data_IF_997563476780
#
_entry.id   IF_997563476780
#
_cell.length_a   1.000
_cell.length_b   1.000
_cell.length_c   1.000
_cell.angle_alpha   90.00
_cell.angle_beta   90.00
_cell.angle_gamma   90.00
#
_symmetry.space_group_name_H-M   'P 1'
#
loop_
_entity.id
_entity.type
_entity.pdbx_description
1 polymer ?
#
# COMPACT_ATOMS: atom_id res chain seq x y z
N UNK A 1 26.27 -3.99 6.48
CA UNK A 1 25.07 -3.13 6.35
C UNK A 1 23.75 -3.83 5.70
N UNK A 2 22.64 -3.60 6.40
CA UNK A 2 21.45 -3.94 5.54
C UNK A 2 21.32 -3.15 4.32
N UNK A 3 21.36 -3.78 3.18
CA UNK A 3 21.28 -3.68 1.50
C UNK A 3 19.74 -3.05 1.70
N UNK A 4 19.67 -1.69 0.72
CA UNK A 4 18.40 -1.30 0.48
C UNK A 4 17.83 -1.01 -0.55
N UNK A 5 17.86 -3.08 -1.50
CA UNK A 5 17.86 -3.43 -2.38
C UNK A 5 16.78 -2.54 -3.48
N UNK A 6 15.39 -2.33 -2.78
CA UNK A 6 14.59 -1.62 -3.66
C UNK A 6 14.78 0.04 -3.56
N UNK A 7 15.88 0.96 -3.04
CA UNK A 7 16.13 1.89 -2.79
C UNK A 7 17.23 2.24 -4.01
N UNK A 8 18.28 1.20 -4.21
CA UNK A 8 19.46 0.68 -4.75
C UNK A 8 18.75 0.63 -6.14
N UNK A 9 17.67 -0.48 -6.21
CA UNK A 9 17.35 -0.31 -7.75
C UNK A 9 16.74 0.66 -8.25
N UNK A 10 16.08 1.63 -7.39
CA UNK A 10 15.07 2.62 -7.72
C UNK A 10 16.01 4.01 -8.12
N UNK A 11 17.17 3.82 -7.69
CA UNK A 11 17.87 5.29 -7.64
C UNK A 11 18.67 4.77 -8.89
N UNK A 12 18.60 4.31 -9.46
CA UNK A 12 19.22 4.31 -11.01
C UNK A 12 18.34 4.53 -12.07
N UNK A 13 17.10 4.25 -11.80
CA UNK A 13 15.77 4.78 -12.40
C UNK A 13 15.66 6.67 -12.69
N UNK A 14 15.66 6.99 -13.34
CA UNK A 14 15.42 8.99 -13.95
C UNK A 14 13.98 8.57 -13.79
N UNK A 15 13.54 9.73 -12.82
CA UNK A 15 12.16 10.05 -12.36
C UNK A 15 11.78 11.25 -13.36
N UNK A 16 12.25 12.18 -13.80
CA UNK A 16 12.46 12.87 -14.94
C UNK A 16 12.15 12.65 -16.60
N UNK A 17 12.31 10.77 -16.19
CA UNK A 17 11.71 9.92 -17.67
C UNK A 17 11.26 9.75 -18.16
N UNK A 18 10.14 9.32 -17.09
CA UNK A 18 9.23 8.88 -16.58
C UNK A 18 8.11 9.59 -17.84
N UNK A 19 6.96 8.85 -18.30
CA UNK A 19 6.06 9.56 -19.03
C UNK A 19 4.82 10.72 -18.09
N UNK A 20 4.60 11.61 -18.84
CA UNK A 20 4.13 13.15 -18.38
C UNK A 20 2.87 12.53 -17.13
N UNK A 21 1.76 11.51 -17.26
CA UNK A 21 1.32 11.03 -16.66
C UNK A 21 1.94 10.15 -15.65
N UNK A 22 3.11 10.14 -14.89
CA UNK A 22 3.97 9.78 -14.03
C UNK A 22 5.05 10.68 -13.16
N UNK A 23 5.23 11.50 -13.87
CA UNK A 23 6.13 12.88 -13.20
C UNK A 23 4.93 14.09 -13.38
N UNK A 24 4.71 14.37 -13.43
CA UNK A 24 3.61 15.69 -13.32
C UNK A 24 3.15 15.99 -11.92
N UNK A 25 3.33 15.38 -10.85
CA UNK A 25 2.97 15.59 -9.52
C UNK A 25 3.44 16.59 -8.86
N UNK A 26 2.89 17.35 -8.34
CA UNK A 26 3.41 18.33 -7.42
C UNK A 26 3.68 17.79 -5.96
N UNK A 27 5.07 17.61 -5.99
CA UNK A 27 5.54 16.57 -4.98
C UNK A 27 5.66 17.61 -3.76
N UNK A 28 5.60 18.91 -3.72
CA UNK A 28 6.30 19.78 -2.42
C UNK A 28 4.93 20.07 -1.71
N UNK A 29 4.31 20.65 -2.51
CA UNK A 29 2.59 21.75 -1.81
C UNK A 29 2.23 21.03 -0.86
N UNK A 30 1.79 20.56 0.02
CA UNK A 30 0.89 19.61 1.09
C UNK A 30 -0.40 20.89 1.87
N UNK A 31 0.28 21.77 2.33
CA UNK A 31 -0.97 22.62 2.61
C UNK A 31 -0.59 24.38 2.55
N UNK A 32 -1.21 24.84 3.31
CA UNK A 32 -1.31 26.67 2.81
C UNK A 32 -0.07 27.14 3.95
N UNK A 33 0.51 25.94 4.83
CA UNK A 33 1.95 26.03 5.93
C UNK A 33 2.76 24.92 5.72
N UNK A 34 2.24 23.98 5.22
CA UNK A 34 3.12 23.14 4.97
C UNK A 34 3.53 22.38 3.96
N UNK A 35 4.82 22.11 3.81
CA UNK A 35 5.62 21.57 2.39
C UNK A 35 6.68 20.51 2.99
N UNK A 36 6.33 19.56 1.64
CA UNK A 36 6.82 18.17 1.84
C UNK A 36 8.57 18.22 1.90
N UNK A 37 9.75 18.17 2.31
CA UNK A 37 10.83 18.33 2.16
C UNK A 37 11.53 17.15 1.84
N UNK A 38 12.43 17.97 0.91
CA UNK A 38 13.40 16.98 -0.26
C UNK A 38 13.44 15.39 -0.11
N UNK A 39 13.49 14.63 1.15
CA UNK A 39 13.25 13.70 1.19
C UNK A 39 12.28 12.70 1.71
N UNK A 40 11.20 13.63 2.29
CA UNK A 40 10.00 13.25 1.77
C UNK A 40 9.45 13.18 0.11
N UNK A 41 9.71 14.13 -0.47
CA UNK A 41 9.46 14.44 -1.68
C UNK A 41 9.97 13.08 -2.58
N UNK A 42 11.80 12.50 -1.89
CA UNK A 42 12.15 11.49 -2.65
C UNK A 42 11.77 10.49 -2.14
N UNK A 43 11.17 9.68 -1.18
CA UNK A 43 9.99 8.94 -1.11
C UNK A 43 9.18 8.41 -1.68
N UNK A 44 8.32 9.89 -2.11
CA UNK A 44 7.36 9.76 -3.12
C UNK A 44 7.36 9.63 -4.29
N UNK A 45 9.06 9.83 -5.13
CA UNK A 45 9.60 9.45 -6.33
C UNK A 45 9.77 8.48 -6.32
N UNK A 46 10.38 7.73 -5.38
CA UNK A 46 10.98 6.15 -5.38
C UNK A 46 9.26 5.21 -5.34
N UNK A 47 8.43 6.02 -4.91
CA UNK A 47 7.44 5.15 -4.77
C UNK A 47 6.52 4.87 -6.32
N UNK A 48 6.22 6.43 -6.58
CA UNK A 48 5.91 6.47 -8.17
C UNK A 48 7.24 6.03 -9.27
N UNK A 49 7.94 5.59 -9.49
CA UNK A 49 9.13 4.92 -9.82
C UNK A 49 8.78 3.18 -10.01
N UNK A 50 8.39 2.80 -8.39
CA UNK A 50 8.07 1.25 -8.31
C UNK A 50 6.50 0.93 -8.89
N UNK A 51 5.82 2.08 -8.89
CA UNK A 51 4.12 1.57 -9.66
C UNK A 51 4.41 1.47 -10.89
N UNK A 52 5.55 2.74 -11.70
CA UNK A 52 5.81 2.92 -12.54
C UNK A 52 5.78 1.54 -13.66
N UNK A 53 7.03 0.72 -12.58
CA UNK A 53 7.53 -0.30 -13.14
C UNK A 53 6.51 -1.64 -12.72
N UNK A 54 5.73 -1.46 -11.87
CA UNK A 54 4.88 -2.24 -11.58
C UNK A 54 3.47 -2.18 -12.60
N UNK A 55 2.83 -1.44 -12.72
CA UNK A 55 1.76 -1.11 -13.72
C UNK A 55 1.86 -0.53 -15.09
N UNK A 56 3.01 -0.11 -15.62
CA UNK A 56 3.33 0.10 -16.74
C UNK A 56 4.42 -0.42 -17.61
N UNK A 57 5.56 -0.78 -16.97
CA UNK A 57 6.70 -1.76 -17.68
C UNK A 57 7.14 -2.93 -17.65
N UNK A 58 6.65 -3.86 -16.53
CA UNK A 58 6.26 -4.97 -16.31
C UNK A 58 5.22 -5.40 -17.38
N UNK A 59 4.32 -5.21 -16.68
CA UNK A 59 2.86 -5.42 -17.82
C UNK A 59 1.78 -3.82 -17.89
N UNK A 60 1.82 -3.15 -18.64
CA UNK A 60 0.85 -2.08 -19.24
C UNK A 60 -0.76 -2.50 -18.51
N UNK A 61 -0.84 -1.68 -17.59
CA UNK A 61 -2.82 -1.79 -17.44
C UNK A 61 -3.48 -1.65 -17.70
N UNK A 62 -4.43 -1.98 -18.05
CA UNK A 62 -5.53 -2.43 -18.54
C UNK A 62 -7.03 -2.30 -17.91
N UNK A 63 -7.81 -1.57 -18.23
CA UNK A 63 -8.88 -1.68 -17.38
C UNK A 63 -9.78 -2.99 -17.85
N UNK A 64 -10.09 -3.53 -16.74
CA UNK A 64 -10.79 -5.25 -16.53
C UNK A 64 -9.97 -6.11 -17.09
N UNK A 65 -8.35 -6.05 -16.63
CA UNK A 65 -7.73 -6.93 -16.69
C UNK A 65 -7.47 -7.95 -15.54
N UNK A 66 -7.53 -9.07 -15.66
CA UNK A 66 -7.45 -10.18 -15.14
C UNK A 66 -6.26 -10.20 -13.76
N UNK A 67 -6.94 -11.55 -13.01
CA UNK A 67 -5.80 -11.16 -11.90
C UNK A 67 -4.68 -11.89 -12.43
N UNK A 68 -4.67 -12.70 -13.50
CA UNK A 68 -3.15 -13.48 -13.91
C UNK A 68 -2.28 -12.68 -14.53
N UNK A 69 -2.79 -11.20 -14.68
CA UNK A 69 -1.60 -10.02 -15.22
C UNK A 69 -1.07 -9.53 -14.01
N UNK A 70 -1.71 -9.02 -12.87
CA UNK A 70 -1.03 -9.34 -11.51
C UNK A 70 -0.08 -10.35 -11.10
N UNK A 71 -0.40 -11.30 -11.21
CA UNK A 71 0.57 -12.60 -11.11
C UNK A 71 1.80 -12.42 -12.33
N UNK A 72 1.55 -11.93 -13.30
CA UNK A 72 3.13 -11.72 -14.37
C UNK A 72 3.68 -10.42 -13.64
N UNK A 73 3.22 -8.97 -12.83
CA UNK A 73 3.68 -8.02 -12.35
C UNK A 73 4.67 -8.60 -11.25
N UNK A 74 4.33 -9.41 -10.45
CA UNK A 74 4.82 -10.36 -9.16
C UNK A 74 5.88 -11.00 -9.83
N UNK A 75 5.83 -11.65 -10.82
CA UNK A 75 6.83 -12.51 -11.05
C UNK A 75 8.19 -11.74 -11.45
N UNK A 76 7.82 -10.89 -12.43
CA UNK A 76 8.70 -9.58 -13.07
C UNK A 76 9.09 -8.75 -11.61
N UNK A 77 8.61 -8.68 -10.71
CA UNK A 77 8.97 -7.76 -10.14
C UNK A 77 9.68 -8.27 -9.29
N UNK A 78 10.03 -10.13 -8.68
CA UNK A 78 10.65 -10.84 -7.94
C UNK A 78 11.78 -11.18 -8.91
N UNK A 79 11.51 -11.16 -10.09
CA UNK A 79 12.88 -11.18 -11.02
C UNK A 79 14.17 -10.05 -11.17
N UNK A 80 13.34 -8.82 -11.16
CA UNK A 80 13.94 -7.46 -10.76
C UNK A 80 15.05 -7.35 -10.06
N UNK A 81 13.98 -7.89 -8.27
CA UNK A 81 15.29 -8.01 -7.71
C UNK A 81 16.12 -9.04 -7.52
N UNK A 82 15.94 -10.19 -7.85
CA UNK A 82 17.35 -10.94 -8.12
C UNK A 82 18.21 -10.89 -9.19
N UNK A 83 17.93 -10.19 -10.29
CA UNK A 83 19.00 -9.55 -11.06
C UNK A 83 19.71 -8.35 -10.41
N UNK A 84 19.16 -7.92 -9.43
CA UNK A 84 19.52 -6.76 -8.64
C UNK A 84 20.35 -7.15 -7.23
N UNK A 85 20.60 -8.59 -7.22
CA UNK A 85 21.30 -8.95 -6.27
C UNK A 85 20.68 -9.61 -4.89
N UNK A 86 19.35 -9.69 -5.35
CA UNK A 86 18.68 -10.69 -4.20
C UNK A 86 19.00 -11.89 -4.39
N UNK A 87 19.92 -12.75 -3.65
CA UNK A 87 20.40 -14.02 -3.57
C UNK A 87 19.54 -15.01 -2.40
N UNK A 88 19.00 -14.21 -1.23
CA UNK A 88 18.40 -15.15 -0.10
C UNK A 88 17.25 -15.90 -0.69
N UNK A 89 16.49 -17.13 -0.19
CA UNK A 89 15.39 -17.70 -0.51
C UNK A 89 14.45 -17.05 0.79
N UNK A 90 13.81 -16.10 0.26
CA UNK A 90 12.70 -15.38 1.25
C UNK A 90 11.29 -16.14 1.19
N UNK A 91 11.63 -17.37 1.05
CA UNK A 91 9.85 -18.32 0.59
C UNK A 91 9.54 -18.76 2.07
N UNK A 92 8.16 -18.41 2.52
CA UNK A 92 7.33 -18.64 3.85
C UNK A 92 7.86 -20.02 4.01
N UNK A 93 8.35 -20.95 5.05
CA UNK A 93 8.60 -22.11 5.83
C UNK A 93 6.44 -22.12 6.45
N UNK A 94 6.16 -23.33 5.99
CA UNK A 94 5.14 -23.34 6.28
C UNK A 94 4.92 -24.63 7.63
N UNK A 95 4.66 -24.19 9.05
CA UNK A 95 4.74 -25.40 9.89
C UNK A 95 3.32 -25.97 10.03
N UNK A 96 2.57 -27.66 9.56
CA UNK A 96 1.77 -28.20 9.58
C UNK A 96 0.99 -28.23 11.08
N UNK A 97 2.07 -28.21 12.41
CA UNK A 97 1.46 -28.26 13.50
C UNK A 97 1.23 -26.77 13.91
N UNK A 98 1.09 -25.90 13.07
CA UNK A 98 0.82 -24.25 13.48
C UNK A 98 -0.78 -24.37 12.40
N UNK A 99 -2.01 -25.32 12.28
CA UNK A 99 -2.83 -25.95 11.70
C UNK A 99 -3.84 -24.47 11.52
N UNK A 100 -4.16 -23.66 11.90
CA UNK A 100 -4.38 -22.26 12.09
C UNK A 100 -3.94 -21.52 10.94
N UNK A 101 -2.81 -21.18 11.15
CA UNK A 101 -1.61 -20.28 10.26
C UNK A 101 -1.26 -20.98 8.42
N UNK A 102 -1.41 -22.84 9.04
CA UNK A 102 -1.21 -23.53 7.74
C UNK A 102 -2.62 -22.99 6.87
N UNK A 103 -3.65 -23.13 7.34
CA UNK A 103 -4.76 -23.29 6.38
C UNK A 103 -5.46 -22.35 6.20
N UNK A 104 -5.07 -21.26 6.88
CA UNK A 104 -5.05 -19.48 6.45
C UNK A 104 -4.44 -19.04 5.52
N UNK A 105 -2.90 -19.57 5.43
CA UNK A 105 -2.41 -18.83 4.14
C UNK A 105 -2.22 -20.42 2.52
N UNK A 106 -2.78 -21.05 2.83
CA UNK A 106 -3.33 -22.37 1.66
C UNK A 106 -4.25 -21.63 1.27
N UNK A 107 -5.20 -21.21 2.26
CA UNK A 107 -6.60 -20.61 1.37
C UNK A 107 -6.04 -19.31 0.33
N UNK A 108 -5.44 -19.07 0.63
CA UNK A 108 -5.22 -17.49 -0.80
C UNK A 108 -3.68 -17.73 -1.23
N UNK A 109 -3.08 -18.74 -0.83
CA UNK A 109 -1.88 -18.72 -1.70
C UNK A 109 -1.12 -20.34 -2.39
N UNK A 110 -0.74 -20.67 -3.18
CA UNK A 110 -0.39 -21.92 -3.61
C UNK A 110 1.00 -22.43 -2.66
N UNK A 111 0.72 -23.34 -2.21
CA UNK A 111 2.11 -24.33 -0.80
C UNK A 111 2.57 -25.11 -1.96
N UNK A 112 4.37 -25.41 -1.76
CA UNK A 112 4.53 -26.24 -2.45
C UNK A 112 5.80 -26.92 -1.43
N UNK A 113 5.80 -27.31 -1.30
CA UNK A 113 7.11 -28.43 -0.47
C UNK A 113 6.88 -27.89 0.81
N UNK A 114 5.89 -27.66 0.99
CA UNK A 114 5.73 -26.95 2.82
C UNK A 114 6.05 -25.47 2.91
N UNK A 115 6.16 -24.89 1.66
CA UNK A 115 6.03 -23.35 1.33
C UNK A 115 5.54 -22.39 0.64
N UNK A 116 5.23 -21.38 0.74
CA UNK A 116 5.27 -20.44 0.07
C UNK A 116 5.91 -19.19 -0.68
N UNK A 117 6.07 -19.57 -2.13
CA UNK A 117 7.09 -18.51 -3.09
C UNK A 117 7.17 -16.97 -2.47
N UNK A 118 8.12 -16.68 -1.78
CA UNK A 118 8.06 -14.63 -1.80
C UNK A 118 7.46 -14.25 -2.67
N UNK A 119 7.38 -14.58 -3.94
CA UNK A 119 6.61 -13.79 -5.34
C UNK A 119 5.41 -13.20 -4.71
N UNK A 120 4.46 -14.50 -4.27
CA UNK A 120 3.17 -13.92 -3.70
C UNK A 120 2.84 -12.62 -3.20
N UNK A 121 4.06 -12.43 -2.20
CA UNK A 121 4.32 -11.02 -1.03
C UNK A 121 5.03 -9.83 -1.66
N UNK A 122 5.54 -9.91 -2.79
CA UNK A 122 6.68 -9.38 -3.58
C UNK A 122 5.91 -8.22 -3.54
N UNK A 123 4.88 -7.66 -4.02
CA UNK A 123 4.10 -6.34 -4.48
C UNK A 123 3.96 -5.37 -3.06
N UNK A 124 4.85 -4.91 -2.47
CA UNK A 124 5.27 -4.09 -0.91
C UNK A 124 6.17 -3.06 -1.07
N UNK A 125 6.49 -2.02 -0.42
CA UNK A 125 7.21 -0.94 -0.48
C UNK A 125 7.73 -0.77 1.00
N UNK A 126 8.66 -0.59 1.22
CA UNK A 126 8.66 -0.12 3.16
C UNK A 126 10.00 1.14 3.05
N UNK A 127 8.86 2.14 3.88
CA UNK A 127 9.44 3.47 4.24
C UNK A 127 10.11 3.30 5.19
N UNK A 128 11.75 3.45 5.50
CA UNK A 128 12.08 3.37 6.31
C UNK A 128 12.48 4.86 7.25
N UNK A 129 11.86 5.25 8.02
CA UNK A 129 12.08 6.97 7.80
C UNK A 129 12.04 7.05 9.34
N UNK A 130 12.75 7.96 10.42
CA UNK A 130 12.89 8.59 11.74
C UNK A 130 11.09 7.98 12.14
N UNK A 131 10.97 8.50 13.81
CA UNK A 131 10.02 8.80 14.22
C UNK A 131 9.71 10.71 14.11
N UNK A 132 8.74 11.28 14.17
CA UNK A 132 9.05 12.69 13.30
C UNK A 132 9.23 12.69 12.52
N UNK A 133 9.82 12.36 10.95
CA UNK A 133 10.05 13.09 10.29
C UNK A 133 8.79 13.14 8.83
N UNK A 134 7.89 13.00 9.79
CA UNK A 134 6.17 13.36 8.61
C UNK A 134 5.98 12.14 7.80
N UNK A 135 6.02 11.17 8.63
CA UNK A 135 5.48 9.57 7.24
C UNK A 135 4.40 9.96 6.98
N UNK A 136 3.50 10.50 7.40
CA UNK A 136 1.84 10.82 7.49
C UNK A 136 1.72 11.72 6.24
N UNK A 137 2.71 12.63 6.22
CA UNK A 137 2.67 13.62 4.89
C UNK A 137 3.32 13.02 4.18
N UNK A 138 3.56 12.22 3.67
CA UNK A 138 4.49 10.80 2.43
C UNK A 138 2.95 10.37 2.35
N UNK A 139 2.40 9.56 3.37
CA UNK A 139 0.96 8.70 3.24
C UNK A 139 0.33 9.46 2.19
N UNK A 140 -0.19 11.13 3.13
CA UNK A 140 -1.60 11.08 2.48
C UNK A 140 -0.89 12.00 0.75
N UNK A 141 0.18 12.23 0.82
CA UNK A 141 0.76 12.77 -0.52
C UNK A 141 0.61 11.91 -1.43
N UNK A 142 1.07 10.07 -1.08
CA UNK A 142 0.79 9.28 -1.74
C UNK A 142 -0.71 8.83 -1.82
N UNK A 143 -1.39 9.22 -1.21
CA UNK A 143 -2.76 9.40 -1.40
C UNK A 143 -3.53 10.10 -2.57
N UNK A 144 -2.90 11.33 -2.75
CA UNK A 144 -2.99 12.26 -4.21
C UNK A 144 -2.72 11.63 -5.46
N UNK A 145 -1.48 10.98 -5.05
CA UNK A 145 -0.58 10.19 -6.51
C UNK A 145 -1.32 9.33 -6.72
N UNK A 146 -1.93 8.45 -5.98
CA UNK A 146 -2.82 7.11 -6.41
C UNK A 146 -4.12 7.83 -6.91
N UNK A 147 -4.59 8.79 -6.46
CA UNK A 147 -5.92 9.46 -7.37
C UNK A 147 -5.50 9.21 -8.28
N UNK A 148 -4.59 10.40 -8.51
CA UNK A 148 -4.15 11.22 -9.85
C UNK A 148 -3.71 9.84 -10.95
N UNK A 149 -3.28 9.30 -10.60
CA UNK A 149 -2.99 7.35 -11.58
C UNK A 149 -4.21 7.07 -11.47
N UNK A 150 -5.26 6.87 -10.74
CA UNK A 150 -6.26 5.92 -10.91
C UNK A 150 -7.14 7.14 -12.17
N UNK A 151 -7.12 8.13 -11.81
CA UNK A 151 -8.08 8.99 -12.71
C UNK A 151 -7.49 9.14 -14.04
N UNK A 152 -6.07 8.98 -14.08
CA UNK A 152 -5.25 9.29 -15.91
C UNK A 152 -5.26 7.47 -16.14
N UNK A 153 -6.22 6.58 -15.32
CA UNK A 153 -6.26 5.31 -15.96
C UNK A 153 -5.13 4.51 -15.94
N UNK A 154 -4.11 5.19 -15.31
CA UNK A 154 -2.50 4.28 -15.32
C UNK A 154 -2.00 3.40 -14.28
N UNK A 155 -3.77 3.09 -12.81
CA UNK A 155 -2.91 2.30 -12.40
C UNK A 155 -4.97 1.82 -11.56
N UNK A 156 -4.71 0.49 -11.44
CA UNK A 156 -6.20 0.29 -11.15
C UNK A 156 -6.79 0.83 -9.78
N UNK A 157 -8.05 1.04 -9.64
CA UNK A 157 -9.06 2.01 -9.12
C UNK A 157 -9.73 1.06 -7.92
N UNK A 158 -8.25 0.74 -7.26
CA UNK A 158 -8.51 -0.55 -5.95
C UNK A 158 -8.79 0.58 -4.61
N UNK A 159 -9.49 0.42 -3.61
CA UNK A 159 -9.56 0.79 -2.86
C UNK A 159 -8.50 1.21 -1.38
N UNK A 160 -8.69 2.61 -1.03
CA UNK A 160 -7.43 1.99 0.02
C UNK A 160 -7.19 2.19 1.35
N UNK A 161 -6.90 1.79 2.06
CA UNK A 161 -6.90 1.44 3.77
C UNK A 161 -5.74 1.85 4.56
N UNK A 162 -5.59 2.53 5.27
CA UNK A 162 -4.54 2.28 6.35
C UNK A 162 -4.43 1.45 8.05
N UNK A 163 -4.06 1.05 7.57
CA UNK A 163 -3.38 0.41 9.32
C UNK A 163 -2.56 0.84 10.16
N UNK A 164 -3.10 1.62 11.32
CA UNK A 164 -2.40 1.88 12.32
C UNK A 164 -2.56 1.31 13.63
N UNK A 165 -1.59 1.68 14.45
CA UNK A 165 -1.53 0.34 15.98
C UNK A 165 -1.77 1.13 17.22
N UNK A 166 -2.37 2.49 17.26
CA UNK A 166 -3.13 2.90 18.01
C UNK A 166 -3.75 4.34 17.97
N UNK A 167 -4.63 4.93 18.82
CA UNK A 167 -5.65 5.75 18.70
C UNK A 167 -5.31 7.65 18.23
N UNK A 168 -3.84 7.34 19.15
CA UNK A 168 -3.37 8.75 19.20
C UNK A 168 -2.88 8.72 17.82
N UNK A 169 -2.19 8.52 16.50
CA UNK A 169 -1.56 7.86 15.56
C UNK A 169 -3.15 7.97 14.60
N UNK A 170 -4.01 7.85 14.67
CA UNK A 170 -5.32 7.95 14.22
C UNK A 170 -6.12 9.42 14.08
N UNK A 171 -5.83 9.99 15.23
CA UNK A 171 -6.00 11.66 15.49
C UNK A 171 -5.42 11.93 14.67
N UNK A 172 -3.68 12.08 14.62
CA UNK A 172 -3.09 12.57 13.71
C UNK A 172 -3.24 12.50 12.50
N UNK A 173 -3.44 11.22 12.04
CA UNK A 173 -3.82 11.43 10.31
C UNK A 173 -5.35 11.83 10.12
N UNK A 174 -6.31 11.77 10.95
CA UNK A 174 -7.39 12.59 10.70
C UNK A 174 -7.13 14.77 10.63
N UNK A 175 -6.52 15.02 11.71
CA UNK A 175 -5.28 16.47 11.68
C UNK A 175 -4.69 16.82 10.32
N UNK A 176 -4.14 15.77 9.96
CA UNK A 176 -3.05 15.57 8.89
C UNK A 176 -3.90 15.71 7.32
N UNK A 177 -5.34 15.26 7.40
CA UNK A 177 -6.22 14.63 5.96
C UNK A 177 -6.60 16.04 6.04
N UNK A 178 -7.25 16.58 7.20
CA UNK A 178 -8.11 17.84 7.31
C UNK A 178 -7.53 19.23 6.84
N UNK A 179 -6.01 19.10 7.27
CA UNK A 179 -5.14 20.40 6.69
C UNK A 179 -4.88 20.44 5.56
N UNK A 180 -4.66 18.82 4.60
CA UNK A 180 -4.90 18.34 3.22
C UNK A 180 -5.54 19.19 2.97
N UNK A 181 -6.51 18.29 3.34
CA UNK A 181 -7.90 18.73 2.43
C UNK A 181 -8.70 20.29 2.66
N UNK A 182 -8.41 21.20 3.29
CA UNK A 182 -8.56 22.54 3.20
C UNK A 182 -7.64 23.35 2.56
N UNK A 183 -6.36 22.71 2.36
CA UNK A 183 -5.32 23.54 1.44
C UNK A 183 -5.80 23.31 -0.01
N UNK A 184 -5.87 22.00 -0.62
CA UNK A 184 -6.69 21.51 -1.90
C UNK A 184 -7.61 21.47 -2.01
N UNK A 185 -7.74 21.98 -3.58
CA UNK A 185 -9.01 22.50 -4.35
C UNK A 185 -9.17 20.84 -5.57
N UNK A 186 -8.01 20.33 -5.77
CA UNK A 186 -8.03 19.52 -7.14
C UNK A 186 -8.13 18.19 -6.07
N UNK A 187 -8.33 17.52 -4.93
CA UNK A 187 -8.60 16.34 -4.33
C UNK A 187 -9.09 16.06 -2.94
N UNK A 188 -10.17 15.77 -2.24
CA UNK A 188 -10.91 15.61 -1.08
C UNK A 188 -10.78 14.48 -0.40
N UNK A 189 -9.80 14.11 0.44
CA UNK A 189 -9.70 12.87 1.30
C UNK A 189 -11.11 12.42 2.18
N UNK A 190 -11.75 11.67 2.04
CA UNK A 190 -13.24 11.44 3.19
C UNK A 190 -12.41 9.77 4.03
N UNK A 191 -12.19 10.11 4.87
CA UNK A 191 -11.89 9.39 5.88
C UNK A 191 -13.07 8.48 6.28
N UNK A 192 -13.07 7.50 6.29
CA UNK A 192 -14.05 6.46 6.80
C UNK A 192 -13.54 4.95 7.58
N UNK A 193 -14.33 4.77 8.85
CA UNK A 193 -13.91 3.02 9.38
C UNK A 193 -13.88 2.65 8.65
N UNK A 194 -13.21 1.88 8.92
CA UNK A 194 -13.19 0.15 8.05
C UNK A 194 -14.36 -0.71 8.18
N UNK A 195 -15.35 -0.43 9.19
CA UNK A 195 -16.44 -0.62 9.14
C UNK A 195 -17.38 -0.45 9.02
N UNK A 196 -17.29 0.91 8.47
CA UNK A 196 -18.18 1.70 7.16
C UNK A 196 -18.55 1.10 6.28
N UNK A 197 -17.02 -0.12 5.87
CA UNK A 197 -16.78 -0.36 4.47
C UNK A 197 -18.12 -1.01 3.66
N UNK A 198 -19.03 -1.76 4.19
CA UNK A 198 -19.90 -2.21 3.70
C UNK A 198 -21.22 -1.19 3.10
N UNK A 199 -21.58 -0.50 4.10
CA UNK A 199 -22.07 0.63 4.11
C UNK A 199 -21.91 1.54 2.91
N UNK A 200 -20.96 2.40 2.81
CA UNK A 200 -20.53 3.01 1.73
C UNK A 200 -20.30 2.14 0.24
N UNK A 201 -19.97 0.76 0.39
CA UNK A 201 -20.04 -0.11 -0.99
C UNK A 201 -21.16 0.00 -1.42
N UNK A 202 -22.34 -0.28 -0.77
CA UNK A 202 -24.58 -0.54 -0.62
C UNK A 202 -24.48 0.55 -1.23
N UNK A 203 -24.28 1.95 -0.60
CA UNK A 203 -24.38 3.42 -1.25
C UNK A 203 -24.17 4.11 -2.57
N UNK A 204 -24.78 4.04 -3.16
CA UNK A 204 -24.71 4.65 -4.18
C UNK A 204 -24.17 6.37 -4.37
N UNK A 205 -23.01 6.66 -3.42
CA UNK A 205 -22.61 7.74 -3.60
C UNK A 205 -22.25 8.15 -4.91
N UNK A 206 -22.79 9.33 -5.57
CA UNK A 206 -22.57 10.39 -6.47
C UNK A 206 -20.91 10.69 -6.11
N UNK A 207 -19.69 10.07 -6.57
CA UNK A 207 -18.59 10.21 -6.09
C UNK A 207 -17.98 11.84 -7.18
N UNK A 208 -17.80 12.88 -6.94
CA UNK A 208 -17.40 14.20 -6.92
C UNK A 208 -16.04 13.76 -7.57
N UNK A 209 -15.93 13.59 -8.99
CA UNK A 209 -14.26 13.35 -9.64
C UNK A 209 -13.22 13.88 -8.26
N UNK A 210 -13.80 15.02 -8.04
CA UNK A 210 -12.21 15.56 -7.07
C UNK A 210 -12.05 14.40 -5.67
N UNK A 211 -12.94 13.53 -5.25
CA UNK A 211 -13.20 12.85 -3.91
C UNK A 211 -12.40 11.56 -4.35
N UNK A 212 -11.87 10.91 -3.13
CA UNK A 212 -11.26 10.03 -2.90
C UNK A 212 -11.38 9.50 -1.10
N UNK A 213 -12.45 8.36 -1.36
CA UNK A 213 -12.56 7.76 0.08
C UNK A 213 -11.24 6.83 0.61
N UNK A 214 -10.56 7.29 1.41
CA UNK A 214 -9.39 6.28 2.50
C UNK A 214 -10.55 5.37 3.69
N UNK A 215 -10.23 4.02 4.01
CA UNK A 215 -10.37 3.60 4.51
C UNK A 215 -9.57 3.33 5.96
N UNK A 216 -9.74 3.97 6.99
CA UNK A 216 -8.74 3.52 7.94
C UNK A 216 -9.08 2.83 9.38
N UNK A 217 -8.31 1.73 9.75
CA UNK A 217 -8.32 1.04 10.93
C UNK A 217 -7.33 1.16 11.85
N UNK A 218 -7.53 0.41 13.52
CA UNK A 218 -6.54 -0.54 13.90
C UNK A 218 -6.46 -1.77 13.65
N UNK A 219 -5.21 -1.69 13.32
CA UNK A 219 -4.30 -3.36 12.55
C UNK A 219 -4.46 -4.73 14.10
N UNK A 220 -4.41 -4.09 15.22
CA UNK A 220 -4.56 -4.85 16.51
C UNK A 220 -5.56 -5.21 16.27
N UNK A 221 -6.70 -5.01 16.47
CA UNK A 221 -8.09 -4.91 15.97
C UNK A 221 -8.71 -5.82 14.75
N UNK A 222 -7.68 -5.99 13.92
CA UNK A 222 -8.36 -6.73 12.76
C UNK A 222 -7.77 -8.71 12.91
N UNK A 223 -8.35 -9.48 12.88
CA UNK A 223 -7.94 -10.90 12.93
C UNK A 223 -8.94 -11.83 11.70
N UNK A 224 -8.73 -12.72 12.59
CA UNK A 224 -9.73 -14.07 11.23
C UNK A 224 -10.35 -14.86 12.17
N UNK A 225 -11.28 -13.93 13.30
CA UNK A 225 -12.45 -13.95 14.36
C UNK A 225 -13.13 -12.85 14.13
N UNK A 226 -14.50 -12.74 14.93
CA UNK A 226 -15.22 -12.00 14.74
C UNK A 226 -15.26 -11.81 16.48
N UNK A 227 -14.89 -10.60 16.99
CA UNK A 227 -15.39 -9.82 18.37
C UNK A 227 -16.06 -8.68 18.68
N UNK A 228 -16.29 -7.86 19.94
CA UNK A 228 -16.64 -6.74 20.10
C UNK A 228 -15.87 -5.71 19.90
N UNK A 229 -14.60 -5.71 19.76
CA UNK A 229 -13.75 -4.69 18.89
C UNK A 229 -12.94 -5.18 18.11
N UNK A 230 -13.15 -6.90 17.64
CA UNK A 230 -11.88 -7.13 16.76
C UNK A 230 -13.03 -7.50 15.74
N UNK A 231 -12.31 -6.91 14.33
CA UNK A 231 -13.07 -7.56 12.94
C UNK A 231 -12.49 -9.12 12.13
N UNK A 232 -13.62 -9.50 11.86
CA UNK A 232 -12.98 -10.68 10.77
C UNK A 232 -12.48 -9.92 9.26
N UNK A 233 -11.43 -10.16 9.03
CA UNK A 233 -10.32 -9.60 8.03
C UNK A 233 -11.33 -10.38 6.81
N UNK A 234 -11.67 -10.81 6.73
CA UNK A 234 -12.84 -11.69 5.62
C UNK A 234 -13.71 -10.55 5.03
N UNK A 235 -14.32 -10.30 5.68
CA UNK A 235 -15.32 -9.33 5.67
C UNK A 235 -14.66 -8.01 4.92
N UNK A 236 -14.01 -7.81 4.79
CA UNK A 236 -12.80 -6.55 3.85
C UNK A 236 -11.75 -7.39 2.92
N UNK A 237 -11.56 -8.33 2.67
CA UNK A 237 -11.11 -9.21 1.73
C UNK A 237 -10.46 -8.02 0.41
N UNK A 238 -11.62 -7.80 -0.19
CA UNK A 238 -12.03 -7.48 -0.88
C UNK A 238 -11.41 -7.84 -2.27
N UNK A 239 -11.26 -9.23 -2.14
CA UNK A 239 -10.17 -9.73 -3.48
C UNK A 239 -8.96 -9.61 -3.81
N UNK A 240 -8.11 -8.91 -2.49
CA UNK A 240 -6.88 -8.28 -2.34
C UNK A 240 -7.04 -6.63 -3.25
N UNK A 241 -8.04 -5.97 -3.78
CA UNK A 241 -7.98 -4.85 -4.44
C UNK A 241 -8.17 -4.14 -3.73
N UNK A 242 -6.99 -4.09 -3.14
CA UNK A 242 -6.29 -2.40 -1.89
C UNK A 242 -5.15 -2.29 -2.17
N UNK A 243 -5.32 -0.49 -1.64
CA UNK A 243 -4.13 -0.12 -1.82
C UNK A 243 -3.79 0.29 -0.30
N UNK A 244 -2.58 -0.94 0.80
CA UNK A 244 -2.52 -0.65 1.98
C UNK A 244 -1.60 -0.28 2.40
N UNK A 245 -1.56 0.72 3.28
CA UNK A 245 -0.74 1.36 4.14
C UNK A 245 -0.41 1.17 5.78
N UNK A 246 0.39 0.45 5.47
CA UNK A 246 0.68 -0.30 7.20
C UNK A 246 1.91 0.84 8.29
N UNK A 247 0.61 1.68 8.66
CA UNK A 247 1.91 2.21 9.96
C UNK A 247 2.20 1.74 10.81
N UNK A 248 3.81 1.45 11.55
CA UNK A 248 4.76 0.80 12.58
C UNK A 248 4.68 -0.56 12.18
N UNK A 249 4.43 -1.03 10.93
CA UNK A 249 4.56 -2.21 10.93
C UNK A 249 5.66 -3.03 11.61
N UNK A 250 6.29 -2.84 12.01
CA UNK A 250 7.43 -3.23 13.12
C UNK A 250 7.08 -3.80 14.30
N UNK A 251 5.80 -3.51 14.98
CA UNK A 251 5.40 -3.16 16.15
C UNK A 251 4.62 -4.98 16.08
N UNK A 252 4.44 -5.89 15.08
CA UNK A 252 4.06 -6.70 15.18
C UNK A 252 4.87 -8.20 15.32
N UNK A 253 4.58 -9.11 16.30
CA UNK A 253 5.07 -10.16 17.41
C UNK A 253 5.83 -10.81 16.08
N UNK A 254 7.01 -11.19 16.38
CA UNK A 254 7.56 -11.58 15.20
C UNK A 254 7.68 -13.44 15.24
N UNK A 255 7.29 -14.29 16.03
CA UNK A 255 7.63 -15.24 16.51
C UNK A 255 5.94 -16.14 15.93
N UNK A 256 5.36 -15.88 15.84
CA UNK A 256 3.64 -16.62 14.80
C UNK A 256 2.91 -15.53 15.01
N UNK A 257 2.99 -14.63 14.41
CA UNK A 257 1.78 -13.57 14.25
C UNK A 257 0.97 -13.77 12.89
N UNK A 258 0.21 -14.16 12.68
CA UNK A 258 -1.01 -14.06 11.73
C UNK A 258 -1.17 -12.74 10.58
N UNK A 259 -0.50 -11.46 11.49
CA UNK A 259 -0.67 -10.45 10.91
C UNK A 259 0.83 -9.81 10.28
N UNK A 260 1.70 -10.26 10.24
CA UNK A 260 2.79 -9.95 9.62
C UNK A 260 3.24 -10.59 8.60
#
# INVERSE_FOLDING_TARGET
>A
MTRLLLQDITDDLNFDTLPANWNSFDLQTFSKTKSLWDYQQKAVRNAIKVLWKYFEDFADYQPGETSETNQVRKQKLFQWYETNGLAEDLSLKLDKRKRNIYDLLTAFYPEENGRVSYQHFINRMSFWMATGSGKSLVIIKLIQVLKGLIERREIPPWDILILTHRDDLIQQLKRHVDDFNYANNEIHIRLKELKEYPEVKHQQTLFRREEITVFFYRSDNLSDEQKEKIIDFRNYDNEGKWYIFLDEAHKGDREESKRQ
#
